data_IF_290291867150
#
_entry.id   IF_290291867150
#
_cell.length_a   1.000
_cell.length_b   1.000
_cell.length_c   1.000
_cell.angle_alpha   90.00
_cell.angle_beta   90.00
_cell.angle_gamma   90.00
#
_symmetry.space_group_name_H-M   'P 1'
#
loop_
_entity.id
_entity.type
_entity.pdbx_description
1 polymer ?
#
# COMPACT_ATOMS: atom_id res chain seq x y z
N UNK A 1 -33.36 -32.32 -39.17
CA UNK A 1 -32.19 -33.01 -38.61
C UNK A 1 -30.79 -31.66 -39.26
N UNK A 2 -30.49 -31.11 -38.65
CA UNK A 2 -29.63 -29.81 -39.05
C UNK A 2 -28.07 -30.19 -37.96
N UNK A 3 -27.96 -31.21 -37.96
CA UNK A 3 -27.20 -31.61 -36.73
C UNK A 3 -25.72 -30.93 -36.76
N UNK A 4 -25.01 -30.50 -35.93
CA UNK A 4 -23.54 -30.22 -35.78
C UNK A 4 -22.93 -29.07 -36.61
N UNK A 5 -23.08 -28.09 -37.09
CA UNK A 5 -21.72 -27.21 -37.68
C UNK A 5 -21.12 -26.26 -37.01
N UNK A 6 -21.80 -26.08 -35.71
CA UNK A 6 -20.96 -25.05 -34.80
C UNK A 6 -20.21 -25.58 -33.75
N UNK A 7 -20.01 -26.77 -33.23
CA UNK A 7 -19.30 -27.23 -32.34
C UNK A 7 -18.01 -27.21 -31.95
N UNK A 8 -17.24 -27.11 -32.95
CA UNK A 8 -15.44 -27.02 -32.69
C UNK A 8 -14.63 -25.52 -32.32
N UNK A 9 -15.07 -24.91 -33.16
CA UNK A 9 -14.49 -23.55 -33.15
C UNK A 9 -14.92 -22.61 -32.31
N UNK A 10 -16.07 -22.63 -32.18
CA UNK A 10 -16.48 -21.97 -30.82
C UNK A 10 -16.29 -22.25 -29.50
N UNK A 11 -16.15 -23.55 -29.59
CA UNK A 11 -15.64 -24.18 -27.92
C UNK A 11 -14.53 -23.67 -28.18
N UNK A 12 -13.01 -23.66 -29.08
CA UNK A 12 -12.07 -23.47 -28.96
C UNK A 12 -11.59 -22.25 -28.80
N UNK A 13 -12.14 -21.25 -28.77
CA UNK A 13 -12.60 -19.52 -28.92
C UNK A 13 -12.93 -19.17 -27.69
N UNK A 14 -13.89 -20.06 -27.15
CA UNK A 14 -14.16 -20.21 -25.78
C UNK A 14 -13.57 -20.79 -24.67
N UNK A 15 -12.77 -22.09 -24.92
CA UNK A 15 -11.75 -22.32 -24.24
C UNK A 15 -10.41 -22.10 -23.43
N UNK A 16 -9.84 -20.89 -24.95
CA UNK A 16 -9.28 -19.83 -24.83
C UNK A 16 -9.30 -19.27 -24.04
N UNK A 17 -10.29 -17.93 -24.09
CA UNK A 17 -10.62 -16.71 -23.37
C UNK A 17 -10.73 -17.48 -22.36
N UNK A 18 -11.44 -18.63 -21.72
CA UNK A 18 -11.66 -19.07 -20.39
C UNK A 18 -10.07 -19.17 -20.15
N UNK A 19 -9.15 -19.92 -21.04
CA UNK A 19 -8.23 -19.98 -20.35
C UNK A 19 -7.16 -18.77 -20.07
N UNK A 20 -7.20 -17.91 -20.72
CA UNK A 20 -7.47 -16.66 -20.35
C UNK A 20 -7.61 -15.60 -19.39
N UNK A 21 -8.91 -15.90 -19.29
CA UNK A 21 -9.26 -15.20 -18.15
C UNK A 21 -9.04 -15.88 -16.88
N UNK A 22 -8.48 -16.96 -16.63
CA UNK A 22 -8.18 -18.14 -15.28
C UNK A 22 -6.41 -17.48 -15.60
N UNK A 23 -5.76 -17.46 -16.25
CA UNK A 23 -4.79 -17.20 -15.94
C UNK A 23 -4.02 -15.53 -15.46
N UNK A 24 -5.07 -15.00 -16.03
CA UNK A 24 -5.18 -13.86 -15.64
C UNK A 24 -5.68 -12.68 -14.44
N UNK A 25 -6.43 -13.73 -13.88
CA UNK A 25 -6.68 -14.13 -12.22
C UNK A 25 -6.01 -14.84 -11.29
N UNK A 26 -4.96 -15.07 -11.83
CA UNK A 26 -4.04 -15.82 -11.03
C UNK A 26 -3.03 -14.94 -10.07
N UNK A 27 -2.44 -13.66 -10.44
CA UNK A 27 -1.88 -12.81 -9.83
C UNK A 27 -2.41 -11.91 -8.79
N UNK A 28 -4.07 -12.05 -8.59
CA UNK A 28 -5.16 -11.30 -8.27
C UNK A 28 -5.34 -12.36 -7.12
N UNK A 29 -5.12 -13.87 -7.23
CA UNK A 29 -5.78 -14.60 -5.76
C UNK A 29 -4.04 -14.94 -5.18
N UNK A 30 -3.26 -14.67 -5.55
CA UNK A 30 -2.14 -14.83 -4.70
C UNK A 30 -1.65 -13.60 -3.72
N UNK A 31 -2.56 -12.63 -3.57
CA UNK A 31 -2.09 -11.43 -3.03
C UNK A 31 -2.34 -11.33 -1.62
N UNK A 32 -2.73 -12.38 -0.98
CA UNK A 32 -2.90 -11.85 0.74
C UNK A 32 -1.57 -12.85 1.58
N UNK A 33 -0.50 -13.44 1.30
CA UNK A 33 0.25 -14.24 2.24
C UNK A 33 0.25 -13.15 3.66
N UNK A 34 -0.77 -14.09 4.39
CA UNK A 34 -1.34 -13.59 6.14
C UNK A 34 -0.01 -14.20 6.78
N UNK A 35 1.12 -15.08 5.92
CA UNK A 35 1.76 -16.57 6.72
C UNK A 35 3.10 -16.03 7.38
N UNK A 36 3.58 -14.52 7.01
CA UNK A 36 5.08 -14.33 7.45
C UNK A 36 4.67 -13.51 8.94
N UNK A 37 3.58 -13.93 9.76
CA UNK A 37 3.49 -12.91 11.03
C UNK A 37 3.68 -13.97 12.20
N UNK A 38 5.23 -14.27 12.86
CA UNK A 38 4.93 -15.10 13.90
C UNK A 38 4.42 -13.82 14.99
N UNK A 39 3.63 -13.62 14.99
CA UNK A 39 2.95 -13.21 16.66
C UNK A 39 3.27 -14.90 17.23
N UNK A 40 3.90 -15.02 17.85
CA UNK A 40 3.88 -16.03 18.79
C UNK A 40 3.59 -15.05 20.15
N UNK A 41 2.57 -15.66 20.68
CA UNK A 41 1.55 -15.08 22.05
C UNK A 41 2.88 -15.75 22.98
N UNK A 42 3.99 -15.04 23.35
CA UNK A 42 4.63 -15.17 24.71
C UNK A 42 4.12 -14.75 25.94
N UNK A 43 3.81 -14.78 26.38
CA UNK A 43 3.58 -14.00 27.91
C UNK A 43 4.90 -14.21 28.44
N UNK A 44 6.01 -13.34 28.05
CA UNK A 44 6.87 -12.66 28.30
C UNK A 44 7.24 -11.53 28.97
N UNK A 45 7.15 -11.30 30.30
CA UNK A 45 7.72 -10.13 30.69
C UNK A 45 8.89 -9.99 29.98
N UNK A 46 8.73 -8.15 29.21
CA UNK A 46 9.61 -7.40 28.74
C UNK A 46 10.37 -6.79 29.70
N UNK A 47 11.20 -6.90 30.42
CA UNK A 47 11.86 -6.00 30.84
C UNK A 47 12.10 -4.99 30.20
N UNK A 48 12.10 -3.97 29.98
CA UNK A 48 12.52 -2.98 28.98
C UNK A 48 13.56 -2.45 28.58
N UNK A 49 14.41 -3.32 28.29
CA UNK A 49 15.43 -3.52 26.99
C UNK A 49 15.92 -1.85 26.41
N UNK A 50 17.31 -1.30 26.52
CA UNK A 50 16.86 0.26 26.07
C UNK A 50 17.12 0.67 24.53
N UNK A 51 16.58 -0.44 24.32
CA UNK A 51 17.23 0.21 22.55
C UNK A 51 15.88 -0.21 21.82
N UNK A 52 14.61 0.22 22.43
CA UNK A 52 13.16 0.68 21.25
C UNK A 52 13.75 1.54 20.85
N UNK A 53 12.97 1.44 19.64
CA UNK A 53 13.17 2.00 18.35
C UNK A 53 13.33 3.44 18.44
N UNK A 54 13.88 4.58 18.18
CA UNK A 54 13.66 5.60 18.06
C UNK A 54 12.13 5.91 17.04
N UNK A 55 10.65 5.63 18.03
CA UNK A 55 9.60 6.47 17.70
C UNK A 55 10.13 8.23 18.18
N UNK A 56 10.11 8.22 16.78
CA UNK A 56 10.66 10.34 17.07
C UNK A 56 9.03 10.56 17.53
N UNK A 57 9.05 10.82 18.73
CA UNK A 57 8.02 11.65 19.71
C UNK A 57 7.69 12.68 18.90
N UNK A 58 7.79 12.91 17.71
CA UNK A 58 6.95 14.01 16.68
C UNK A 58 5.51 14.07 16.74
N UNK A 59 4.87 15.04 17.01
CA UNK A 59 3.59 15.63 17.35
C UNK A 59 2.80 15.22 15.83
N UNK A 60 3.80 15.81 15.05
CA UNK A 60 3.57 16.00 13.59
C UNK A 60 4.66 15.86 12.69
N UNK A 61 4.19 16.31 11.33
CA UNK A 61 5.21 16.79 10.25
C UNK A 61 4.44 17.83 9.60
N UNK A 62 5.01 18.53 8.17
CA UNK A 62 4.71 19.42 6.78
C UNK A 62 5.64 18.78 5.77
N UNK A 63 4.80 18.79 5.08
CA UNK A 63 5.00 18.69 3.50
C UNK A 63 5.08 20.22 3.07
N UNK A 64 6.79 20.46 2.77
CA UNK A 64 6.83 21.65 2.08
C UNK A 64 7.57 22.03 0.71
N UNK A 65 6.89 21.96 -0.07
CA UNK A 65 7.03 21.89 -1.61
C UNK A 65 7.66 23.70 -2.40
N UNK A 66 8.39 23.92 -2.71
CA UNK A 66 8.90 25.27 -3.58
C UNK A 66 8.95 26.26 -2.24
N UNK A 67 9.04 26.11 -0.93
CA UNK A 67 8.94 26.97 0.21
C UNK A 67 7.77 27.01 0.35
N UNK A 68 6.53 25.99 0.23
CA UNK A 68 5.07 26.49 0.38
C UNK A 68 4.76 24.82 1.16
N UNK A 69 3.84 25.06 2.50
CA UNK A 69 3.48 24.02 2.99
C UNK A 69 2.28 23.38 1.87
N UNK A 70 2.18 22.29 1.76
CA UNK A 70 1.00 21.91 0.87
C UNK A 70 -0.09 20.99 2.04
N UNK A 71 0.79 20.31 2.81
CA UNK A 71 0.32 19.08 3.54
C UNK A 71 0.75 18.91 5.63
N UNK A 72 -0.16 19.08 6.05
CA UNK A 72 0.14 19.00 7.53
C UNK A 72 -0.58 18.23 8.28
N UNK A 73 -0.15 17.09 9.04
CA UNK A 73 -0.20 16.62 10.06
C UNK A 73 -0.11 16.70 11.49
N UNK A 74 -0.70 16.76 12.44
CA UNK A 74 -0.42 17.19 13.67
C UNK A 74 -1.73 16.32 14.61
N UNK A 75 -1.21 15.50 15.55
CA UNK A 75 -1.50 14.43 16.73
C UNK A 75 -2.99 14.10 15.96
N UNK A 76 -3.20 13.57 14.75
CA UNK A 76 -4.15 12.45 13.83
C UNK A 76 -5.19 13.82 13.54
N UNK A 77 -4.55 15.02 13.36
CA UNK A 77 -5.27 16.07 12.68
C UNK A 77 -4.82 15.81 11.58
N UNK A 78 -5.13 16.17 10.21
CA UNK A 78 -4.59 16.52 9.03
C UNK A 78 -4.94 17.08 8.00
N UNK A 79 -4.22 18.48 7.51
CA UNK A 79 -5.03 19.60 6.29
C UNK A 79 -3.73 18.98 4.90
N UNK A 80 -4.94 19.41 3.96
CA UNK A 80 -4.03 19.39 3.02
C UNK A 80 -3.76 18.18 1.41
N UNK A 81 -2.95 17.98 0.96
CA UNK A 81 -3.01 16.66 0.45
C UNK A 81 -1.80 17.47 -1.26
N UNK A 82 -1.06 16.48 -1.34
CA UNK A 82 -0.15 16.56 -2.91
C UNK A 82 -0.76 15.85 -4.06
N UNK A 83 -1.06 16.06 -5.07
CA UNK A 83 -0.92 15.04 -5.90
C UNK A 83 0.37 15.16 -6.86
N UNK A 84 0.68 13.93 -6.70
CA UNK A 84 2.10 14.26 -7.47
C UNK A 84 2.20 13.35 -9.76
N UNK A 85 2.22 14.15 -9.90
CA UNK A 85 2.26 13.50 -11.49
C UNK A 85 3.03 12.46 -11.75
N UNK A 86 2.31 11.49 -12.77
CA UNK A 86 3.05 10.69 -13.34
C UNK A 86 4.21 10.56 -14.02
N UNK A 87 5.34 10.11 -14.05
CA UNK A 87 6.86 10.64 -14.53
C UNK A 87 7.74 11.71 -14.36
N UNK A 88 7.18 12.53 -13.27
CA UNK A 88 7.86 13.84 -12.80
C UNK A 88 8.39 13.57 -11.31
N UNK A 89 8.94 13.97 -11.49
CA UNK A 89 10.36 14.19 -9.91
C UNK A 89 9.94 15.27 -8.83
N UNK A 90 9.40 15.37 -7.70
CA UNK A 90 9.09 16.35 -6.77
C UNK A 90 9.97 16.44 -5.60
N UNK A 91 10.76 17.05 -5.50
CA UNK A 91 11.42 17.78 -4.00
C UNK A 91 10.71 18.04 -2.97
N UNK A 92 10.30 17.42 -2.19
CA UNK A 92 9.35 17.30 -0.95
C UNK A 92 11.10 17.50 0.30
N UNK A 93 10.39 18.87 1.32
CA UNK A 93 10.92 19.08 2.56
C UNK A 93 9.80 18.75 3.60
N UNK A 94 10.95 17.76 3.90
CA UNK A 94 9.53 17.26 5.60
C UNK A 94 10.21 18.23 6.42
N UNK A 95 9.46 18.62 7.17
CA UNK A 95 9.61 19.33 8.58
C UNK A 95 8.33 18.54 9.94
N UNK A 96 9.98 17.76 10.57
CA UNK A 96 8.72 17.20 11.88
C UNK A 96 9.02 18.46 12.97
N UNK A 97 7.52 17.95 13.31
CA UNK A 97 6.74 18.97 14.38
C UNK A 97 7.01 17.95 16.05
N UNK A 98 7.97 19.31 16.89
CA UNK A 98 7.99 18.63 18.30
C UNK A 98 7.36 19.67 19.07
N UNK A 99 6.37 19.14 19.75
CA UNK A 99 5.36 20.25 20.83
C UNK A 99 6.31 21.31 21.83
N UNK A 100 7.87 20.20 22.34
CA UNK A 100 8.33 20.59 23.26
C UNK A 100 9.65 21.64 22.42
N UNK A 101 9.50 22.15 21.29
CA UNK A 101 10.35 23.28 20.60
C UNK A 101 9.21 24.47 20.78
N UNK A 102 9.81 25.63 21.50
CA UNK A 102 8.98 26.90 21.75
C UNK A 102 10.15 27.49 21.81
#
# INVERSE_FOLDING_TARGET
MFTYFFGRDFSVAISRLMLISLVALLPFMGGCGEEDNPIVDDDHDHEHDHDAPLHADVDGFNLEIDGKVVYHQHQGHHEGGLTVPVGEEIEIHVHFLDANEA
#
